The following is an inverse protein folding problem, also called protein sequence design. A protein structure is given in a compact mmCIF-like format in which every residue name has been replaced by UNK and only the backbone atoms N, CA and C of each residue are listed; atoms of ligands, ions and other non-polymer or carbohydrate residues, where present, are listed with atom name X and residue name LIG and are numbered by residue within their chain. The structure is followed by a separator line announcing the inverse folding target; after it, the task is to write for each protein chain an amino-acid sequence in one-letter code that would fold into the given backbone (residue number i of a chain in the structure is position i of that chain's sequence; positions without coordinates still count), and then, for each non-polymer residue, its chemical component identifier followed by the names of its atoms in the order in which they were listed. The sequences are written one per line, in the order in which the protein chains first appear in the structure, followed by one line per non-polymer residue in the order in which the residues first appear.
data_IF_805407058443
#
_entry.id   IF_805407058443
#
_cell.length_a   1.000
_cell.length_b   1.000
_cell.length_c   1.000
_cell.angle_alpha   90.00
_cell.angle_beta   90.00
_cell.angle_gamma   90.00
#
_symmetry.space_group_name_H-M   'P 1'
#
loop_
_entity.id
_entity.type
_entity.pdbx_description
1 polymer ?
#
# COMPACT_ATOMS: atom_id res chain seq x y z
N UNK A 1 -12.79 -4.21 19.04
CA UNK A 1 -11.74 -3.02 18.48
C UNK A 1 -12.47 -1.86 18.09
N UNK A 2 -12.80 -0.80 18.20
CA UNK A 2 -13.37 0.07 17.41
C UNK A 2 -12.83 0.66 16.13
N UNK A 3 -12.75 0.06 15.70
CA UNK A 3 -12.08 0.86 14.18
C UNK A 3 -12.66 1.69 13.45
N UNK A 4 -12.98 2.94 14.14
CA UNK A 4 -13.37 4.49 13.49
C UNK A 4 -12.91 4.30 12.05
N UNK A 5 -13.68 3.27 11.29
CA UNK A 5 -13.47 3.59 9.69
C UNK A 5 -14.22 4.89 9.36
N UNK A 6 -14.18 5.81 9.75
CA UNK A 6 -15.19 7.08 9.12
C UNK A 6 -15.00 6.96 7.60
N UNK A 7 -16.34 7.46 6.91
CA UNK A 7 -15.88 7.39 5.66
C UNK A 7 -14.59 8.57 5.27
N UNK A 8 -13.98 9.22 5.58
CA UNK A 8 -13.07 10.37 5.50
C UNK A 8 -11.57 9.90 6.04
N UNK A 9 -11.59 8.22 5.89
CA UNK A 9 -10.28 7.78 5.78
C UNK A 9 -9.35 7.47 6.78
N UNK A 10 -9.54 6.53 8.19
CA UNK A 10 -9.25 6.12 8.96
C UNK A 10 -7.67 5.54 8.95
N UNK A 11 -6.99 5.04 9.80
CA UNK A 11 -5.69 4.13 9.74
C UNK A 11 -6.06 2.49 10.34
N UNK A 12 -5.57 1.67 9.85
CA UNK A 12 -5.38 0.68 10.57
C UNK A 12 -4.07 0.21 11.13
N UNK A 13 -3.94 -0.19 12.26
CA UNK A 13 -2.98 -0.84 13.17
C UNK A 13 -3.09 -2.36 12.79
N UNK A 14 -1.57 -2.90 12.62
CA UNK A 14 -1.31 -4.13 12.43
C UNK A 14 -0.41 -4.47 13.11
N UNK A 15 -0.04 -6.06 13.72
CA UNK A 15 1.35 -6.33 14.27
C UNK A 15 2.06 -6.77 13.17
N UNK A 16 3.37 -6.13 12.88
CA UNK A 16 4.58 -6.48 11.89
C UNK A 16 5.65 -7.59 12.34
N UNK A 17 5.34 -8.44 11.61
CA UNK A 17 6.88 -9.30 12.12
C UNK A 17 8.06 -9.02 11.36
N UNK A 18 9.12 -8.30 12.12
CA UNK A 18 10.37 -7.74 11.50
C UNK A 18 10.87 -9.38 11.53
N UNK A 19 11.17 -9.65 10.14
CA UNK A 19 11.76 -11.01 9.57
C UNK A 19 12.99 -10.85 9.35
N UNK A 20 13.56 -10.01 8.91
CA UNK A 20 14.81 -9.90 8.13
C UNK A 20 16.14 -8.67 9.29
N UNK A 21 16.93 -8.94 10.18
CA UNK A 21 17.79 -8.23 10.48
C UNK A 21 18.47 -7.36 9.69
N UNK A 22 18.70 -7.27 8.52
CA UNK A 22 19.36 -7.09 7.50
C UNK A 22 18.30 -5.99 7.02
N UNK A 23 17.44 -5.73 7.13
CA UNK A 23 16.70 -4.74 6.41
C UNK A 23 16.42 -4.15 7.61
N UNK A 24 15.93 -4.70 8.94
CA UNK A 24 15.57 -3.96 10.07
C UNK A 24 16.64 -2.75 10.03
N UNK A 25 17.98 -3.37 10.25
CA UNK A 25 19.52 -2.56 10.56
C UNK A 25 19.34 -1.46 9.26
N UNK A 26 18.61 -1.33 8.01
CA UNK A 26 19.22 -0.59 7.03
C UNK A 26 17.90 0.69 6.99
N UNK A 27 16.80 0.09 8.32
CA UNK A 27 15.66 1.02 7.86
C UNK A 27 15.15 2.28 8.68
N UNK A 28 16.12 1.44 10.15
CA UNK A 28 15.74 1.86 11.57
C UNK A 28 15.79 3.37 11.58
N UNK A 29 15.39 4.41 11.93
CA UNK A 29 15.22 5.99 12.91
C UNK A 29 14.69 5.82 14.20
N UNK A 30 15.39 7.08 14.73
CA UNK A 30 14.76 7.96 15.75
C UNK A 30 14.43 9.31 15.53
N UNK A 31 14.48 10.24 16.68
CA UNK A 31 13.49 11.24 16.15
C UNK A 31 15.14 12.44 15.41
N UNK A 32 16.13 11.50 16.00
CA UNK A 32 17.56 12.38 15.15
C UNK A 32 18.05 11.96 13.89
N UNK A 33 16.88 11.10 13.47
CA UNK A 33 17.56 10.20 11.64
C UNK A 33 17.55 9.00 11.60
N UNK A 34 18.20 8.48 10.22
CA UNK A 34 18.98 6.95 10.74
C UNK A 34 19.86 6.97 11.46
N UNK A 35 19.54 5.77 12.25
CA UNK A 35 19.99 5.09 13.43
C UNK A 35 21.84 4.83 12.44
N UNK A 36 23.01 4.92 13.10
CA UNK A 36 24.21 4.67 12.40
C UNK A 36 25.23 4.46 13.56
N UNK A 37 26.19 3.55 13.24
CA UNK A 37 27.80 3.59 14.47
C UNK A 37 26.79 3.07 15.60
N UNK A 38 27.44 2.83 17.12
CA UNK A 38 26.69 1.92 17.85
C UNK A 38 25.50 1.96 18.25
N UNK A 39 24.77 3.43 18.41
CA UNK A 39 22.95 3.21 18.49
C UNK A 39 22.40 1.61 17.72
N UNK A 40 22.69 1.85 16.22
CA UNK A 40 22.71 0.69 15.47
C UNK A 40 23.33 -0.59 15.78
N UNK A 41 23.94 -1.02 16.23
CA UNK A 41 24.90 -1.89 17.00
C UNK A 41 24.06 -2.49 18.08
N UNK A 42 23.74 -1.63 18.77
CA UNK A 42 22.65 -2.15 20.25
C UNK A 42 21.50 -2.19 19.79
N UNK A 43 20.55 -1.55 18.76
CA UNK A 43 19.02 -2.12 18.69
C UNK A 43 19.42 -3.15 17.80
N UNK A 44 20.08 -3.79 16.99
CA UNK A 44 20.54 -4.90 16.26
C UNK A 44 20.87 -6.18 17.28
N UNK A 45 21.79 -5.94 18.29
CA UNK A 45 21.63 -7.10 19.59
C UNK A 45 20.50 -7.05 19.89
N UNK A 46 19.62 -6.46 20.06
CA UNK A 46 18.38 -6.08 21.21
C UNK A 46 17.54 -7.17 19.59
N UNK A 47 17.28 -7.26 18.82
CA UNK A 47 16.66 -7.75 17.09
C UNK A 47 15.55 -8.46 17.86
N UNK A 48 15.75 -9.93 18.88
CA UNK A 48 14.42 -10.49 19.38
C UNK A 48 13.79 -10.13 20.01
N UNK A 49 13.69 -8.74 20.72
CA UNK A 49 13.08 -7.75 21.65
C UNK A 49 12.15 -6.80 21.31
N UNK A 50 12.68 -6.45 19.96
CA UNK A 50 11.98 -5.69 18.94
C UNK A 50 10.33 -6.17 18.91
N UNK A 51 9.06 -5.29 18.84
CA UNK A 51 8.05 -5.58 18.23
C UNK A 51 7.81 -4.51 17.14
N UNK A 52 7.07 -4.90 15.73
CA UNK A 52 6.90 -4.06 14.81
C UNK A 52 5.31 -3.43 15.17
N UNK A 53 4.55 -2.35 14.54
CA UNK A 53 3.38 -2.22 14.55
C UNK A 53 3.64 -1.23 13.06
N UNK A 54 2.65 -1.77 12.19
CA UNK A 54 2.28 -1.39 10.57
C UNK A 54 1.16 -0.46 11.04
N UNK A 55 1.49 0.53 10.86
CA UNK A 55 0.37 2.17 10.51
C UNK A 55 0.08 2.31 9.15
N UNK A 56 -1.41 1.55 8.46
CA UNK A 56 -1.56 1.54 7.31
C UNK A 56 -2.57 3.05 7.42
N UNK A 57 -2.65 3.84 6.28
CA UNK A 57 -3.19 5.10 6.18
C UNK A 57 -3.56 5.07 4.43
N UNK A 58 -5.19 5.48 4.75
CA UNK A 58 -5.87 5.13 3.52
C UNK A 58 -5.45 6.62 2.90
N UNK A 59 -4.73 6.43 1.20
CA UNK A 59 -4.90 7.29 1.12
C UNK A 59 -5.74 8.10 -0.48
N UNK A 60 -5.79 9.17 -0.92
CA UNK A 60 -6.81 10.00 -1.71
C UNK A 60 -6.80 9.27 -3.44
N UNK A 61 -5.81 8.62 -3.60
CA UNK A 61 -5.30 8.77 -4.89
C UNK A 61 -5.25 9.07 -5.44
N UNK A 62 -4.18 10.37 -5.03
CA UNK A 62 -4.08 11.15 -6.24
C UNK A 62 -2.76 11.40 -7.06
N UNK A 63 -2.23 9.95 -6.85
CA UNK A 63 -0.79 9.53 -7.80
C UNK A 63 -1.21 9.53 -9.42
N UNK A 64 -0.25 9.84 -10.23
CA UNK A 64 -0.22 9.91 -11.68
C UNK A 64 0.94 9.09 -11.87
N UNK A 65 0.38 8.83 -13.26
CA UNK A 65 1.48 7.92 -13.93
C UNK A 65 1.38 8.59 -15.52
N UNK A 66 2.87 9.06 -16.14
CA UNK A 66 2.56 9.57 -17.26
C UNK A 66 3.65 8.94 -18.10
N UNK A 67 3.79 9.70 -19.69
CA UNK A 67 4.72 8.51 -20.14
C UNK A 67 5.15 9.97 -21.33
N UNK A 68 6.23 10.02 -21.24
CA UNK A 68 6.92 11.39 -22.24
C UNK A 68 7.08 10.99 -23.22
N UNK A 69 6.96 11.92 -24.44
CA UNK A 69 7.65 11.53 -25.74
C UNK A 69 8.53 10.55 -26.27
N UNK A 70 9.40 10.41 -24.87
CA UNK A 70 10.40 9.78 -25.86
C UNK A 70 9.94 7.86 -25.28
N UNK A 71 9.14 7.95 -24.62
CA UNK A 71 8.68 6.45 -23.78
C UNK A 71 9.30 6.39 -22.16
N UNK A 72 9.75 7.46 -22.08
CA UNK A 72 10.34 7.37 -20.68
C UNK A 72 9.51 7.49 -19.42
N UNK A 73 9.26 6.74 -18.52
CA UNK A 73 7.66 6.68 -17.55
C UNK A 73 7.94 7.75 -16.66
N UNK A 74 7.30 8.17 -15.72
CA UNK A 74 6.88 8.96 -14.63
C UNK A 74 5.75 8.42 -14.04
N UNK A 75 5.96 9.05 -12.47
CA UNK A 75 5.31 8.54 -11.38
C UNK A 75 5.47 9.44 -10.16
N UNK A 76 4.49 10.31 -9.95
CA UNK A 76 4.48 11.12 -8.78
C UNK A 76 2.82 10.49 -7.57
N UNK A 77 3.23 10.93 -6.24
CA UNK A 77 2.69 10.89 -5.56
C UNK A 77 3.06 11.17 -4.13
N UNK A 78 2.59 12.14 -3.75
CA UNK A 78 2.67 12.99 -2.74
C UNK A 78 1.30 13.22 -1.69
N UNK A 79 1.57 12.87 -0.33
CA UNK A 79 0.57 13.11 0.69
C UNK A 79 0.39 14.34 0.77
N UNK A 80 -1.14 14.48 0.51
CA UNK A 80 -1.99 15.86 1.22
C UNK A 80 -1.67 16.24 2.72
N UNK A 81 -2.46 17.39 2.76
CA UNK A 81 -2.32 17.76 4.74
C UNK A 81 -3.18 16.82 5.13
N UNK A 82 -4.10 16.22 4.72
CA UNK A 82 -5.04 14.96 5.38
C UNK A 82 -4.55 13.71 5.31
N UNK A 83 -3.41 13.34 4.32
CA UNK A 83 -2.70 12.07 4.58
C UNK A 83 -1.94 12.12 5.19
N UNK A 84 -1.41 13.65 5.61
CA UNK A 84 -0.51 13.28 6.48
C UNK A 84 -0.82 13.40 7.92
N UNK A 85 -2.16 14.32 8.08
CA UNK A 85 -3.02 14.42 9.71
C UNK A 85 -3.34 12.76 9.90
N UNK A 86 -3.43 12.12 9.17
CA UNK A 86 -3.80 10.93 9.34
C UNK A 86 -2.85 9.81 9.60
N UNK A 87 -1.81 9.72 8.90
CA UNK A 87 -0.35 9.13 9.37
C UNK A 87 -0.08 10.15 11.00
N UNK A 88 0.03 11.10 11.15
CA UNK A 88 0.21 11.33 13.07
C UNK A 88 -0.15 10.79 13.48
N UNK A 89 -1.45 10.80 13.34
CA UNK A 89 -2.75 10.03 14.08
C UNK A 89 -2.26 8.21 14.48
N UNK A 90 -2.90 7.70 13.38
CA UNK A 90 -1.41 6.64 13.44
C UNK A 90 -0.44 6.47 13.87
N UNK A 91 0.69 7.82 13.80
CA UNK A 91 1.88 7.12 14.39
C UNK A 91 2.12 7.24 16.26
N UNK A 92 1.18 8.79 16.33
CA UNK A 92 0.68 8.49 18.11
C UNK A 92 0.03 7.70 18.42
N UNK A 93 -1.24 6.99 18.29
CA UNK A 93 -1.39 5.76 18.26
C UNK A 93 -0.51 4.26 18.98
N UNK A 94 -0.07 4.00 17.71
CA UNK A 94 1.01 3.18 17.65
C UNK A 94 1.97 3.50 18.86
N UNK A 95 2.29 4.70 18.87
CA UNK A 95 3.89 5.36 20.26
C UNK A 95 2.57 4.95 21.41
N UNK A 96 1.49 5.17 21.57
CA UNK A 96 0.63 4.66 22.73
C UNK A 96 0.71 3.85 23.28
N UNK A 97 0.46 2.74 22.08
CA UNK A 97 0.39 0.77 22.73
C UNK A 97 1.72 0.86 22.67
N UNK A 98 2.48 0.96 21.79
CA UNK A 98 4.21 0.39 22.48
C UNK A 98 4.28 0.59 24.08
N UNK A 99 4.42 2.27 24.16
CA UNK A 99 4.71 2.53 25.70
C UNK A 99 3.75 1.75 26.57
N UNK A 100 2.24 1.80 26.19
CA UNK A 100 1.47 0.93 27.52
C UNK A 100 1.83 -0.92 27.65
N UNK A 101 2.10 -0.69 26.32
CA UNK A 101 3.40 -2.71 26.18
C UNK A 101 4.50 -2.48 27.10
N UNK A 102 4.92 -1.20 27.62
CA UNK A 102 6.07 -1.25 28.45
C UNK A 102 7.21 -1.23 27.21
N UNK A 103 7.23 -0.42 25.93
CA UNK A 103 8.17 -0.40 25.56
C UNK A 103 9.50 0.98 25.91
N UNK A 104 10.68 0.73 25.90
CA UNK A 104 11.21 1.86 26.55
C UNK A 104 12.34 2.18 25.75
N UNK A 105 12.33 1.86 24.08
CA UNK A 105 13.07 2.52 23.31
C UNK A 105 12.12 2.20 21.97
N UNK A 106 11.93 3.70 21.17
CA UNK A 106 10.96 3.41 20.13
C UNK A 106 11.83 3.92 18.25
N UNK A 107 11.85 3.27 17.52
CA UNK A 107 11.97 3.56 16.49
C UNK A 107 11.19 3.25 15.28
N UNK A 108 11.89 4.56 13.86
CA UNK A 108 10.74 4.42 12.87
C UNK A 108 11.44 3.61 11.98
N UNK A 109 10.62 3.01 10.83
CA UNK A 109 11.56 2.20 9.83
C UNK A 109 11.08 2.98 7.90
N UNK A 110 10.45 4.63 8.36
CA UNK A 110 10.29 5.47 7.09
C UNK A 110 9.01 4.75 6.92
N UNK A 111 8.38 5.62 5.65
CA UNK A 111 7.54 5.13 4.93
C UNK A 111 7.67 4.15 3.89
N UNK A 112 6.76 3.59 3.91
CA UNK A 112 6.98 2.39 2.59
C UNK A 112 5.70 2.16 1.87
N UNK A 113 5.57 1.81 0.42
CA UNK A 113 4.39 1.50 0.07
C UNK A 113 4.38 0.09 -0.40
N UNK A 114 3.62 -1.46 0.07
CA UNK A 114 3.67 -2.36 -0.67
C UNK A 114 1.93 -2.63 -0.95
N UNK A 115 1.09 -1.72 -0.87
CA UNK A 115 -0.61 -2.42 -1.44
C UNK A 115 -0.32 -1.26 -2.34
N UNK A 116 0.37 -1.50 -3.73
CA UNK A 116 0.17 -0.53 -4.65
C UNK A 116 -1.06 -0.61 -5.50
N UNK A 117 -1.60 0.74 -5.72
CA UNK A 117 -3.18 0.08 -6.24
C UNK A 117 -3.34 1.52 -7.55
N UNK A 118 -4.44 0.85 -8.16
CA UNK A 118 -4.86 2.20 -9.06
C UNK A 118 -4.21 2.99 -10.03
N UNK A 119 -3.41 2.09 -10.65
CA UNK A 119 -2.68 2.69 -11.80
C UNK A 119 -3.64 2.25 -13.07
N UNK A 120 -4.26 1.53 -13.16
CA UNK A 120 -5.35 1.05 -14.49
C UNK A 120 -6.55 0.63 -14.02
N UNK A 121 -7.03 1.79 -12.94
CA UNK A 121 -8.40 1.69 -12.36
C UNK A 121 -9.36 1.00 -13.47
N UNK A 122 -10.51 0.07 -12.71
CA UNK A 122 -11.40 -0.29 -13.15
C UNK A 122 -12.35 0.67 -13.18
N UNK A 123 -13.61 0.92 -14.44
CA UNK A 123 -15.04 1.98 -14.17
C UNK A 123 -15.86 1.27 -14.84
N UNK A 124 -16.73 1.90 -15.11
CA UNK A 124 -17.96 2.02 -16.20
C UNK A 124 -17.67 3.04 -17.41
N UNK A 125 -16.49 4.32 -17.40
CA UNK A 125 -16.88 5.41 -17.80
C UNK A 125 -15.42 5.12 -18.61
N UNK A 126 -15.09 5.51 -19.96
CA UNK A 126 -13.90 5.07 -20.64
C UNK A 126 -13.18 6.11 -20.50
N UNK A 127 -13.42 7.56 -20.30
CA UNK A 127 -12.89 8.84 -19.94
C UNK A 127 -12.19 8.87 -18.57
N UNK A 128 -13.00 7.80 -17.71
CA UNK A 128 -12.02 8.15 -15.90
C UNK A 128 -11.61 6.64 -15.58
N UNK A 129 -11.67 5.50 -16.57
CA UNK A 129 -11.25 4.38 -16.28
C UNK A 129 -10.25 3.70 -16.79
N UNK A 130 -9.26 3.12 -16.76
CA UNK A 130 -8.54 2.45 -17.82
C UNK A 130 -9.22 0.77 -18.54
N UNK A 131 -9.63 0.37 -17.45
CA UNK A 131 -10.29 -0.88 -17.91
C UNK A 131 -12.11 -1.09 -17.35
N UNK A 132 -12.98 -1.49 -17.79
CA UNK A 132 -14.42 -2.35 -17.68
C UNK A 132 -14.01 -2.87 -16.56
N UNK A 133 -15.83 -3.37 -16.05
CA UNK A 133 -15.65 -4.43 -14.71
C UNK A 133 -15.41 -5.60 -15.04
N UNK A 134 -14.71 -6.18 -16.18
CA UNK A 134 -14.19 -7.45 -16.80
C UNK A 134 -12.68 -7.73 -16.43
N UNK A 135 -11.73 -6.21 -16.68
CA UNK A 135 -10.72 -5.80 -16.87
C UNK A 135 -9.95 -5.86 -18.39
N UNK A 136 -11.25 -5.65 -19.48
CA UNK A 136 -10.74 -5.40 -20.47
C UNK A 136 -10.55 -3.80 -20.37
N UNK A 137 -9.14 -3.77 -21.20
CA UNK A 137 -9.10 -2.43 -21.55
C UNK A 137 -9.60 -1.82 -22.53
N UNK A 138 -10.48 -0.27 -22.42
CA UNK A 138 -11.05 0.27 -23.30
C UNK A 138 -10.43 1.31 -24.44
N UNK A 139 -10.62 0.41 -25.48
CA UNK A 139 -10.46 0.78 -27.03
C UNK A 139 -9.14 0.06 -27.15
N UNK A 140 -9.30 -1.20 -26.74
CA UNK A 140 -7.92 -2.05 -26.83
C UNK A 140 -8.13 -3.59 -27.00
N UNK A 141 -8.36 -3.95 -28.25
CA UNK A 141 -8.83 -5.23 -28.35
C UNK A 141 -7.75 -6.38 -27.97
N UNK A 142 -8.46 -7.55 -26.79
CA UNK A 142 -7.38 -8.79 -26.29
C UNK A 142 -6.53 -7.84 -25.28
N UNK A 143 -6.79 -6.57 -24.75
CA UNK A 143 -5.62 -6.87 -23.71
C UNK A 143 -6.95 -6.16 -22.24
N UNK A 144 -6.13 -7.35 -21.38
CA UNK A 144 -6.51 -7.36 -20.23
C UNK A 144 -5.48 -6.68 -18.98
N UNK A 145 -6.35 -6.83 -17.82
CA UNK A 145 -5.70 -6.10 -16.46
C UNK A 145 -5.86 -7.09 -15.46
N UNK A 146 -5.37 -7.99 -14.86
CA UNK A 146 -5.91 -8.37 -13.75
C UNK A 146 -5.23 -8.70 -12.61
N UNK A 147 -4.17 -7.45 -12.12
CA UNK A 147 -3.91 -7.07 -11.13
C UNK A 147 -4.37 -6.30 -9.91
N UNK A 148 -3.16 -5.94 -8.38
CA UNK A 148 -3.63 -4.79 -8.08
C UNK A 148 -4.29 -3.56 -8.26
N UNK A 149 -3.63 -2.96 -9.90
CA UNK A 149 -3.99 -1.66 -10.42
C UNK A 149 -5.22 -1.49 -10.74
N UNK A 150 -6.29 -2.40 -11.21
CA UNK A 150 -7.38 -2.72 -11.49
C UNK A 150 -8.27 -2.08 -10.60
N UNK A 151 -8.08 -1.83 -9.22
CA UNK A 151 -8.84 -1.04 -8.15
C UNK A 151 -8.90 -0.55 -7.96
N UNK A 152 -10.08 0.22 -7.71
CA UNK A 152 -10.35 1.93 -8.23
C UNK A 152 -9.70 3.02 -7.17
N UNK A 153 -9.45 2.50 -6.01
CA UNK A 153 -9.35 3.19 -4.52
C UNK A 153 -9.01 2.53 -3.91
N UNK A 154 -7.75 2.87 -2.54
CA UNK A 154 -7.53 2.52 -1.54
C UNK A 154 -8.42 1.63 -0.84
N UNK A 155 -8.01 0.21 -0.04
CA UNK A 155 -8.92 -0.77 0.37
C UNK A 155 -9.34 -0.43 1.98
N UNK A 156 -8.46 0.02 2.43
CA UNK A 156 -8.66 0.32 3.80
C UNK A 156 -7.87 -0.95 4.59
N UNK A 157 -7.34 -1.77 3.87
CA UNK A 157 -7.07 -3.36 4.25
C UNK A 157 -5.88 -3.61 3.01
N UNK A 158 -5.20 -4.63 3.71
CA UNK A 158 -4.37 -5.63 2.52
C UNK A 158 -5.19 -6.13 1.63
N UNK A 159 -4.91 -5.85 -0.05
CA UNK A 159 -5.39 -6.07 -1.20
C UNK A 159 -5.24 -7.47 -1.59
N UNK A 160 -4.63 -8.09 -1.40
CA UNK A 160 -4.49 -9.76 -1.88
C UNK A 160 -5.95 -10.17 -2.11
N UNK A 161 -6.64 -10.58 -1.29
CA UNK A 161 -7.65 -11.54 -1.18
C UNK A 161 -8.64 -10.68 -2.41
N UNK A 162 -8.67 -9.01 -2.42
CA UNK A 162 -9.55 -8.53 -3.64
C UNK A 162 -8.63 -8.95 -4.83
N UNK A 163 -7.44 -8.55 -5.12
CA UNK A 163 -6.74 -8.94 -5.97
C UNK A 163 -7.07 -10.19 -6.35
N UNK A 164 -6.91 -11.01 -6.00
CA UNK A 164 -6.65 -12.48 -6.38
C UNK A 164 -8.63 -13.03 -6.74
N UNK A 165 -9.31 -12.59 -5.90
CA UNK A 165 -11.14 -12.29 -6.34
C UNK A 165 -11.27 -11.99 -7.58
N UNK A 166 -10.49 -10.77 -7.79
CA UNK A 166 -10.82 -10.20 -9.38
C UNK A 166 -9.99 -10.88 -10.38
N UNK A 167 -8.38 -11.05 -10.17
CA UNK A 167 -8.07 -12.17 -11.02
C UNK A 167 -8.68 -13.58 -11.54
N UNK A 168 -9.26 -14.01 -10.46
CA UNK A 168 -10.61 -15.29 -10.42
C UNK A 168 -11.31 -14.84 -11.69
N UNK A 169 -12.25 -13.74 -11.50
CA UNK A 169 -13.77 -13.31 -12.03
C UNK A 169 -13.06 -13.18 -13.58
N UNK A 170 -11.70 -12.44 -13.65
CA UNK A 170 -11.35 -12.43 -15.09
C UNK A 170 -11.31 -13.44 -16.02
N UNK A 171 -10.64 -14.73 -15.09
CA UNK A 171 -10.64 -16.13 -15.53
C UNK A 171 -11.29 -16.71 -15.66
N UNK A 172 -12.66 -16.57 -15.37
CA UNK A 172 -14.01 -17.44 -15.26
C UNK A 172 -14.67 -16.35 -16.32
N UNK A 173 -14.62 -15.09 -16.29
CA UNK A 173 -15.00 -14.43 -18.05
C UNK A 173 -13.95 -14.64 -19.33
N UNK A 174 -12.72 -14.69 -19.46
CA UNK A 174 -12.23 -15.51 -20.52
C UNK A 174 -12.42 -16.91 -20.76
N UNK A 175 -12.43 -17.88 -19.93
CA UNK A 175 -13.21 -18.84 -19.94
C UNK A 175 -14.51 -19.24 -20.64
N UNK A 176 -15.55 -18.19 -20.26
CA UNK A 176 -16.51 -18.43 -20.61
C UNK A 176 -16.98 -17.72 -22.15
N UNK A 177 -16.13 -16.99 -22.31
CA UNK A 177 -15.96 -16.57 -23.93
C UNK A 177 -14.27 -16.99 -24.44
N UNK A 178 -14.46 -17.99 -25.06
CA UNK A 178 -13.05 -18.46 -25.57
C UNK A 178 -13.02 -18.09 -26.83
N UNK A 179 -14.06 -17.46 -27.42
CA UNK A 179 -13.95 -16.62 -28.70
C UNK A 179 -13.49 -15.09 -28.23
N UNK A 180 -14.03 -14.27 -27.70
CA UNK A 180 -13.56 -12.94 -27.29
C UNK A 180 -12.46 -12.54 -27.56
N UNK A 181 -11.22 -13.48 -26.74
CA UNK A 181 -10.11 -13.64 -26.74
C UNK A 181 -9.00 -13.89 -28.00
N UNK A 182 -9.53 -15.61 -28.52
CA UNK A 182 -8.59 -15.93 -29.36
C UNK A 182 -8.83 -15.28 -31.15
N UNK A 183 -9.93 -14.63 -30.97
CA UNK A 183 -10.49 -14.32 -32.68
C UNK A 183 -9.60 -13.33 -32.80
#
# INVERSE_FOLDING_TARGET
MDHQADEDGGFVIEASTIQDPIAFATTLEDESGPLWGQPLVDAVRKFRRWVGLLAMVNDENNGTVSVDEGGGESFSAAFNDNEHQRLDAALRFSRDVLEAAGATQLCWTGLASTHVQGSCRMGSDPERSVVDADGRVWGVDRLYVGDGSVVPRTLSVNPSLTIMALASRLADHLHDDPHGYLA
#
